data_IF_954237092526
#
_entry.id   IF_954237092526
#
_cell.length_a   1.000
_cell.length_b   1.000
_cell.length_c   1.000
_cell.angle_alpha   90.00
_cell.angle_beta   90.00
_cell.angle_gamma   90.00
#
_symmetry.space_group_name_H-M   'P 1'
#
loop_
_entity.id
_entity.type
_entity.pdbx_description
1 polymer ?
#
# COMPACT_ATOMS: atom_id res chain seq x y z
N UNK A 1 -16.32 -7.05 27.51
CA UNK A 1 -15.71 -7.57 26.31
C UNK A 1 -14.20 -7.88 26.89
N UNK A 2 -14.10 -9.16 26.53
CA UNK A 2 -13.36 -10.04 26.88
C UNK A 2 -11.62 -9.19 26.51
N UNK A 3 -11.63 -8.77 25.43
CA UNK A 3 -10.56 -7.86 24.61
C UNK A 3 -10.67 -6.79 23.93
N UNK A 4 -11.29 -5.81 24.95
CA UNK A 4 -11.59 -4.74 25.08
C UNK A 4 -10.40 -3.83 24.74
N UNK A 5 -9.37 -4.08 25.79
CA UNK A 5 -8.19 -3.67 25.51
C UNK A 5 -7.28 -3.55 24.11
N UNK A 6 -7.32 -4.84 23.23
CA UNK A 6 -6.78 -5.13 22.56
C UNK A 6 -7.46 -4.46 21.41
N UNK A 7 -8.50 -4.12 21.40
CA UNK A 7 -9.81 -3.36 20.56
C UNK A 7 -9.77 -2.28 20.76
N UNK A 8 -9.21 -1.56 22.07
CA UNK A 8 -9.10 -0.20 22.16
C UNK A 8 -7.49 0.41 21.34
N UNK A 9 -6.86 -0.62 21.37
CA UNK A 9 -5.13 -0.54 20.93
C UNK A 9 -5.25 -0.69 18.80
N UNK A 10 -5.75 -1.73 19.04
CA UNK A 10 -6.49 -1.89 17.52
C UNK A 10 -7.35 -0.07 16.45
N UNK A 11 -8.34 -0.02 17.63
CA UNK A 11 -8.60 1.67 16.88
C UNK A 11 -7.85 2.72 17.54
N UNK A 12 -6.83 3.07 18.32
CA UNK A 12 -5.98 3.96 18.63
C UNK A 12 -5.04 4.25 17.04
N UNK A 13 -5.10 3.25 15.89
CA UNK A 13 -4.20 3.20 14.90
C UNK A 13 -3.16 3.07 15.37
N UNK A 14 -2.03 3.04 16.18
CA UNK A 14 -1.02 2.87 16.96
C UNK A 14 -0.04 1.76 16.68
N UNK A 15 -0.99 0.72 15.72
CA UNK A 15 -0.38 -0.66 15.77
C UNK A 15 0.48 -0.93 13.95
N UNK A 16 1.24 -1.17 14.13
CA UNK A 16 1.88 -1.58 12.89
C UNK A 16 1.37 -2.73 12.25
N UNK A 17 1.47 -3.22 10.77
CA UNK A 17 0.72 -4.18 10.34
C UNK A 17 1.08 -5.36 10.51
N UNK A 18 2.36 -6.04 11.18
CA UNK A 18 3.04 -6.76 11.69
C UNK A 18 2.33 -7.10 12.61
N UNK A 19 2.61 -6.20 13.52
CA UNK A 19 1.60 -6.08 15.06
C UNK A 19 0.34 -6.67 14.68
N UNK A 20 -0.45 -6.23 13.71
CA UNK A 20 -1.96 -6.35 13.38
C UNK A 20 -1.74 -7.93 13.03
N UNK A 21 -0.93 -8.42 12.22
CA UNK A 21 -0.83 -10.18 12.04
C UNK A 21 -0.77 -10.69 12.82
N UNK A 22 0.09 -10.45 13.55
CA UNK A 22 0.30 -11.59 15.05
C UNK A 22 -1.09 -11.28 15.72
N UNK A 23 -1.99 -10.44 15.90
CA UNK A 23 -2.92 -10.60 17.12
C UNK A 23 -3.84 -10.84 16.08
N UNK A 24 -4.10 -10.96 14.17
CA UNK A 24 -4.70 -11.76 14.05
C UNK A 24 -4.82 -13.26 13.74
N UNK A 25 -3.83 -13.35 13.60
CA UNK A 25 -3.05 -14.86 14.13
C UNK A 25 -3.32 -16.02 14.94
N UNK A 26 -3.33 -14.74 16.58
CA UNK A 26 -3.65 -15.27 17.65
C UNK A 26 -5.21 -15.30 18.20
N UNK A 27 -5.87 -14.54 17.24
CA UNK A 27 -7.31 -14.23 17.18
C UNK A 27 -8.06 -15.57 17.09
N UNK A 28 -7.48 -15.91 15.51
CA UNK A 28 -7.77 -16.78 14.72
C UNK A 28 -7.74 -18.29 15.31
N UNK A 29 -6.30 -18.52 16.43
CA UNK A 29 -6.20 -19.56 16.79
C UNK A 29 -6.98 -19.73 18.54
N UNK A 30 -7.42 -18.97 18.76
CA UNK A 30 -8.70 -18.65 19.84
C UNK A 30 -10.06 -18.97 19.94
N UNK A 31 -10.12 -18.65 17.99
CA UNK A 31 -11.60 -18.73 18.04
C UNK A 31 -11.32 -20.43 17.39
N UNK A 32 -10.65 -20.76 16.60
CA UNK A 32 -10.84 -22.39 16.71
C UNK A 32 -10.31 -23.11 17.67
N UNK A 33 -9.66 -22.84 18.92
CA UNK A 33 -10.34 -23.25 19.88
C UNK A 33 -11.61 -23.50 20.68
N UNK A 34 -12.86 -22.39 20.44
CA UNK A 34 -13.92 -22.34 21.15
C UNK A 34 -14.55 -20.90 22.01
N UNK A 35 -13.03 -20.03 21.62
CA UNK A 35 -13.26 -18.87 21.68
C UNK A 35 -14.01 -17.84 20.89
N UNK A 36 -15.52 -17.61 20.91
CA UNK A 36 -16.19 -16.67 19.84
C UNK A 36 -15.71 -15.24 19.71
N UNK A 37 -15.36 -14.80 21.62
CA UNK A 37 -15.36 -13.34 21.25
C UNK A 37 -13.90 -13.23 20.56
N UNK A 38 -13.26 -13.95 20.54
CA UNK A 38 -12.17 -13.63 19.18
C UNK A 38 -12.83 -13.19 17.53
N UNK A 39 -13.24 -13.18 17.38
CA UNK A 39 -13.99 -12.65 16.39
C UNK A 39 -14.15 -11.51 16.31
N UNK A 40 -14.60 -10.11 17.21
CA UNK A 40 -14.46 -9.15 17.41
C UNK A 40 -13.38 -8.49 17.51
N UNK A 41 -11.84 -9.48 17.45
CA UNK A 41 -10.62 -8.99 17.39
C UNK A 41 -10.40 -8.80 16.13
N UNK A 42 -10.89 -9.84 15.47
CA UNK A 42 -10.42 -9.67 13.89
C UNK A 42 -11.33 -9.04 12.76
N UNK A 43 -12.44 -8.92 13.54
CA UNK A 43 -13.26 -7.82 13.34
C UNK A 43 -13.11 -6.10 13.22
N UNK A 44 -12.28 -6.19 14.61
CA UNK A 44 -11.93 -4.67 14.68
C UNK A 44 -10.44 -4.33 13.80
N UNK A 45 -9.54 -5.14 13.68
CA UNK A 45 -8.40 -5.46 12.76
C UNK A 45 -8.45 -5.20 11.39
N UNK A 46 -9.72 -5.58 10.80
CA UNK A 46 -10.19 -5.74 9.49
C UNK A 46 -10.85 -4.31 8.67
N UNK A 47 -11.36 -3.60 10.31
CA UNK A 47 -11.13 -1.62 10.06
C UNK A 47 -9.81 -0.74 10.59
N UNK A 48 -9.29 -1.51 11.03
CA UNK A 48 -8.25 -0.46 11.31
C UNK A 48 -6.97 -0.14 10.41
N UNK A 49 -6.73 1.30 10.33
CA UNK A 49 -5.45 1.68 9.51
C UNK A 49 -4.47 1.32 10.44
N UNK A 50 -3.30 0.52 9.75
CA UNK A 50 -2.22 0.21 10.31
C UNK A 50 -1.16 1.40 10.45
N UNK A 51 -0.15 1.99 10.96
CA UNK A 51 1.24 2.27 10.38
C UNK A 51 1.82 1.20 9.88
N UNK A 52 1.95 1.82 8.42
CA UNK A 52 2.73 1.53 6.98
C UNK A 52 4.01 1.01 7.91
N UNK A 53 3.51 -0.63 7.90
CA UNK A 53 5.04 -1.36 7.71
C UNK A 53 5.92 -1.00 6.48
N UNK A 54 5.02 -0.53 4.81
CA UNK A 54 5.73 -0.70 4.36
C UNK A 54 4.77 0.18 3.08
N UNK A 55 5.56 0.84 2.30
CA UNK A 55 5.00 1.72 1.11
C UNK A 55 5.01 0.79 -0.25
N UNK A 56 4.19 0.82 -1.08
CA UNK A 56 4.37 0.67 -2.39
C UNK A 56 4.13 1.74 -3.44
N UNK A 57 5.54 1.33 -4.05
CA UNK A 57 5.88 2.47 -5.17
C UNK A 57 5.70 1.53 -5.91
N UNK A 58 4.52 2.35 -7.00
CA UNK A 58 3.87 2.04 -8.44
C UNK A 58 3.93 2.51 -9.63
N UNK A 59 4.93 1.96 -10.42
CA UNK A 59 4.86 2.52 -12.07
C UNK A 59 3.79 2.57 -12.58
N UNK A 60 4.09 3.47 -13.23
CA UNK A 60 2.36 3.92 -14.11
C UNK A 60 3.16 4.01 -15.58
N UNK A 61 3.80 4.32 -16.08
CA UNK A 61 4.69 3.95 -17.36
C UNK A 61 5.16 2.95 -18.16
N UNK A 62 3.90 1.89 -18.63
CA UNK A 62 4.32 0.72 -19.34
C UNK A 62 5.33 1.19 -20.08
N UNK A 63 6.24 0.17 -20.30
CA UNK A 63 7.77 -0.24 -21.32
C UNK A 63 8.56 1.17 -20.96
N UNK A 64 8.43 2.07 -19.94
CA UNK A 64 8.93 3.47 -19.30
C UNK A 64 8.12 4.56 -21.08
N UNK A 65 7.36 4.29 -21.64
CA UNK A 65 6.62 4.94 -22.22
C UNK A 65 6.14 6.15 -21.34
N UNK A 66 6.52 7.27 -21.51
CA UNK A 66 5.73 8.70 -21.27
C UNK A 66 4.38 8.80 -22.10
N UNK A 67 3.96 8.14 -23.12
CA UNK A 67 2.97 8.59 -23.76
C UNK A 67 1.69 7.13 -23.11
N UNK A 68 1.85 6.99 -22.26
CA UNK A 68 1.31 5.17 -22.17
C UNK A 68 0.88 5.65 -20.38
N UNK A 69 1.46 7.17 -19.88
CA UNK A 69 0.74 7.11 -18.52
C UNK A 69 -0.29 6.74 -18.36
N UNK A 70 -0.79 5.95 -16.81
CA UNK A 70 -1.39 5.57 -16.70
C UNK A 70 -2.19 6.08 -15.16
N UNK A 71 -1.03 7.25 -14.64
CA UNK A 71 -0.68 7.52 -13.84
C UNK A 71 -2.34 8.76 -13.15
N UNK A 72 -2.94 9.15 -14.56
CA UNK A 72 -3.84 10.30 -14.61
C UNK A 72 -5.23 9.46 -14.98
N UNK A 73 -5.17 8.56 -15.74
CA UNK A 73 -6.59 7.84 -15.91
C UNK A 73 -7.04 7.04 -14.63
N UNK A 74 -5.70 6.29 -13.64
CA UNK A 74 -5.40 5.74 -12.11
C UNK A 74 -6.38 6.83 -11.28
N UNK A 75 -6.04 8.01 -11.26
CA UNK A 75 -6.18 9.06 -10.18
C UNK A 75 -7.71 9.39 -10.79
N UNK A 76 -8.26 9.78 -11.98
CA UNK A 76 -9.52 10.19 -12.47
C UNK A 76 -10.63 9.22 -12.15
N UNK A 77 -10.47 7.82 -12.08
CA UNK A 77 -11.39 6.48 -11.79
C UNK A 77 -11.18 5.83 -10.00
N UNK A 78 -9.94 6.30 -9.52
CA UNK A 78 -9.99 6.25 -7.83
C UNK A 78 -9.39 4.49 -8.12
N UNK A 79 -8.42 4.44 -8.83
CA UNK A 79 -8.05 2.58 -9.68
C UNK A 79 -6.74 3.17 -9.51
N UNK A 80 -5.67 1.64 -8.97
CA UNK A 80 -4.64 1.44 -9.43
C UNK A 80 -4.88 0.11 -10.13
N UNK A 81 -3.91 -0.19 -11.39
CA UNK A 81 -3.87 -1.53 -11.91
C UNK A 81 -2.69 -2.31 -11.65
N UNK A 82 -2.46 -3.22 -12.40
CA UNK A 82 -1.02 -4.08 -12.91
C UNK A 82 -1.28 -5.23 -14.11
N UNK A 83 -1.18 -4.85 -15.24
CA UNK A 83 -1.44 -5.37 -16.27
C UNK A 83 -0.79 -6.10 -16.94
N UNK A 84 0.74 -6.20 -16.42
CA UNK A 84 1.94 -6.08 -17.14
C UNK A 84 1.86 -8.36 -16.52
N UNK A 85 1.32 -8.99 -16.66
CA UNK A 85 1.27 -10.52 -16.07
C UNK A 85 2.50 -11.30 -16.64
N UNK A 86 3.36 -10.53 -17.74
CA UNK A 86 4.44 -11.42 -17.96
C UNK A 86 5.73 -11.64 -16.97
N UNK A 87 5.70 -11.01 -15.57
CA UNK A 87 6.40 -11.03 -14.64
C UNK A 87 5.68 -11.54 -13.78
N UNK A 88 5.64 -12.88 -12.99
CA UNK A 88 5.13 -13.54 -11.84
C UNK A 88 5.32 -13.29 -11.01
N UNK A 89 6.67 -12.34 -10.56
CA UNK A 89 7.12 -11.94 -9.04
C UNK A 89 6.29 -10.79 -9.16
N UNK A 90 6.39 -9.49 -9.83
CA UNK A 90 5.50 -8.10 -10.13
C UNK A 90 3.81 -8.58 -9.51
N UNK A 91 3.58 -9.90 -10.23
CA UNK A 91 2.19 -9.81 -9.89
C UNK A 91 1.99 -10.69 -8.80
N UNK A 92 2.59 -11.43 -7.78
CA UNK A 92 3.07 -11.55 -6.63
C UNK A 92 3.17 -10.58 -5.91
N UNK A 93 4.03 -9.69 -5.91
CA UNK A 93 3.90 -8.61 -5.10
C UNK A 93 3.04 -7.27 -5.20
N UNK A 94 2.19 -7.81 -6.23
CA UNK A 94 1.28 -6.45 -6.81
C UNK A 94 -0.57 -7.46 -5.80
N UNK A 95 -0.33 -8.71 -5.84
CA UNK A 95 -1.73 -9.60 -5.30
C UNK A 95 -1.62 -9.65 -3.60
N UNK A 96 -0.01 -9.03 -3.16
CA UNK A 96 0.04 -9.20 -1.17
C UNK A 96 -0.27 -7.60 -1.07
N UNK A 97 -0.98 -7.02 -2.02
CA UNK A 97 -1.55 -5.38 -1.56
C UNK A 97 -2.84 -5.54 -1.02
N UNK A 98 -3.16 -4.75 0.30
CA UNK A 98 -4.64 -5.07 0.49
C UNK A 98 -4.97 -3.58 0.89
N UNK A 99 -6.26 -3.55 1.48
CA UNK A 99 -6.96 -2.45 1.66
C UNK A 99 -5.88 -1.56 2.93
N UNK A 100 -6.20 -0.28 3.14
CA UNK A 100 -5.72 0.47 4.13
C UNK A 100 -3.67 0.77 3.51
N UNK A 101 -3.30 -0.29 2.64
CA UNK A 101 -2.19 -0.12 2.43
C UNK A 101 -1.76 1.53 1.59
N UNK A 102 -1.00 2.22 2.00
CA UNK A 102 -0.57 3.46 1.57
C UNK A 102 0.40 3.06 0.01
N UNK A 103 0.11 4.13 -0.94
CA UNK A 103 0.49 3.84 -2.61
C UNK A 103 0.68 5.17 -2.92
N UNK A 104 2.07 5.30 -3.42
CA UNK A 104 2.83 6.17 -4.24
C UNK A 104 3.14 5.82 -5.93
N UNK A 105 2.83 6.63 -6.14
CA UNK A 105 2.70 6.87 -8.28
C UNK A 105 4.40 6.89 -8.12
N UNK A 106 5.60 6.44 -8.78
CA UNK A 106 6.51 6.68 -9.44
C UNK A 106 6.74 6.55 -10.81
N UNK A 107 7.69 7.23 -11.22
CA UNK A 107 8.44 6.92 -12.25
C UNK A 107 9.81 7.56 -12.38
N UNK A 108 10.91 6.69 -12.64
CA UNK A 108 12.35 6.33 -12.61
C UNK A 108 12.98 7.61 -13.62
N UNK A 109 13.78 8.74 -13.24
CA UNK A 109 13.96 9.99 -13.60
C UNK A 109 15.65 9.54 -14.00
N UNK A 110 16.75 9.46 -12.96
CA UNK A 110 18.02 9.09 -13.28
C UNK A 110 18.10 7.80 -13.29
N UNK A 111 18.75 6.94 -13.96
CA UNK A 111 18.77 4.91 -13.56
C UNK A 111 20.02 5.17 -12.62
N UNK A 112 19.04 4.05 -11.66
CA UNK A 112 19.89 4.03 -10.55
C UNK A 112 20.09 4.95 -9.05
N UNK A 113 19.53 6.49 -9.61
CA UNK A 113 19.75 7.44 -8.31
C UNK A 113 18.58 8.35 -8.33
N UNK A 114 17.68 8.47 -8.93
CA UNK A 114 16.51 9.25 -8.91
C UNK A 114 15.12 8.45 -9.62
N UNK A 115 14.07 8.98 -9.05
CA UNK A 115 12.56 9.18 -9.08
C UNK A 115 11.57 9.94 -8.80
N UNK A 116 11.02 10.20 -9.52
CA UNK A 116 9.53 11.23 -9.69
C UNK A 116 8.37 10.90 -9.06
N UNK A 117 7.82 11.36 -8.34
CA UNK A 117 6.91 11.25 -7.52
C UNK A 117 5.27 11.47 -7.90
N UNK A 118 4.05 11.21 -8.41
CA UNK A 118 3.00 11.70 -9.33
C UNK A 118 2.15 12.12 -8.49
N UNK A 119 1.97 11.23 -7.11
CA UNK A 119 0.41 11.30 -6.54
C UNK A 119 0.46 10.03 -5.23
N UNK A 120 -0.48 9.91 -4.43
CA UNK A 120 -0.28 9.13 -3.46
C UNK A 120 -1.89 9.01 -2.63
N UNK A 121 -1.75 7.73 -2.37
CA UNK A 121 -3.20 7.56 -1.78
C UNK A 121 -3.38 6.03 -1.28
N UNK A 122 -4.38 6.00 -0.62
CA UNK A 122 -4.75 4.21 0.24
C UNK A 122 -5.63 3.58 -0.90
N UNK A 123 -5.49 2.36 0.11
CA UNK A 123 -6.33 1.31 -0.44
C UNK A 123 -7.78 1.45 -0.64
N UNK A 124 -8.50 1.66 -0.53
CA UNK A 124 -9.68 1.60 -0.08
C UNK A 124 -10.35 0.25 -0.42
N UNK A 125 -10.17 -0.91 -1.23
CA UNK A 125 -10.85 -1.88 -1.39
C UNK A 125 -10.42 -2.33 -2.67
N UNK A 126 -10.39 -3.93 -2.91
CA UNK A 126 -9.92 -4.73 -3.94
C UNK A 126 -10.72 -5.27 -5.06
N UNK A 127 -10.77 -4.80 -6.31
CA UNK A 127 -11.79 -5.30 -7.19
C UNK A 127 -10.77 -6.20 -8.54
N UNK A 128 -11.70 -6.59 -9.15
CA UNK A 128 -11.71 -7.43 -10.20
C UNK A 128 -12.23 -7.19 -11.70
N UNK A 129 -11.66 -7.14 -12.55
CA UNK A 129 -12.11 -6.97 -13.83
C UNK A 129 -12.99 -8.14 -14.72
N UNK A 130 -13.86 -7.81 -16.13
CA UNK A 130 -14.34 -9.06 -16.03
C UNK A 130 -13.25 -9.81 -16.69
N UNK A 131 -12.29 -9.51 -16.87
CA UNK A 131 -10.85 -10.54 -17.22
C UNK A 131 -10.95 -11.65 -15.50
N UNK A 132 -11.07 -11.50 -14.87
CA UNK A 132 -10.06 -11.74 -13.49
C UNK A 132 -8.80 -10.69 -12.47
N UNK A 133 -8.54 -9.98 -13.52
CA UNK A 133 -7.44 -8.69 -13.37
C UNK A 133 -8.12 -8.48 -12.14
N UNK A 134 -6.95 -8.40 -11.15
CA UNK A 134 -7.24 -7.81 -9.81
C UNK A 134 -6.79 -5.95 -10.04
N UNK A 135 -7.10 -5.12 -9.61
CA UNK A 135 -6.92 -3.65 -9.30
C UNK A 135 -7.63 -3.35 -7.85
N UNK A 136 -6.64 -2.11 -7.44
CA UNK A 136 -7.41 -1.69 -6.23
C UNK A 136 -8.49 -0.66 -5.98
N UNK A 137 -8.81 -0.13 -5.87
CA UNK A 137 -9.84 0.86 -5.57
C UNK A 137 -8.69 1.43 -4.50
N UNK A 138 -9.15 2.96 -5.30
CA UNK A 138 -7.74 3.90 -4.16
C UNK A 138 -8.62 5.06 -3.66
N UNK A 139 -8.54 5.73 -2.58
CA UNK A 139 -8.49 6.91 -2.18
C UNK A 139 -7.29 7.81 -1.96
N UNK A 140 -7.35 9.11 -3.88
CA UNK A 140 -6.27 9.51 -3.93
C UNK A 140 -6.41 10.86 -3.31
N UNK A 141 -4.98 11.08 -2.65
CA UNK A 141 -4.75 12.24 -2.47
C UNK A 141 -4.98 13.53 -3.09
N UNK A 142 -5.37 14.56 -2.71
CA UNK A 142 -6.01 15.94 -4.20
C UNK A 142 -4.42 16.38 -4.28
N UNK A 143 -3.65 16.28 -3.70
CA UNK A 143 -2.30 16.71 -4.00
C UNK A 143 -1.43 16.45 -5.49
N UNK A 144 -1.12 17.48 -6.52
CA UNK A 144 -0.94 17.06 -7.44
C UNK A 144 1.22 17.29 -7.99
N UNK A 145 1.17 17.86 -6.98
CA UNK A 145 2.89 18.39 -7.01
C UNK A 145 3.66 17.23 -7.44
N UNK A 146 4.42 16.94 -8.32
CA UNK A 146 5.54 16.14 -8.39
C UNK A 146 6.83 16.75 -7.45
N UNK A 147 7.35 15.43 -6.53
CA UNK A 147 8.80 16.11 -6.36
C UNK A 147 10.12 14.63 -6.76
N UNK A 148 11.22 15.34 -6.92
CA UNK A 148 12.42 13.93 -7.41
C UNK A 148 12.64 13.86 -5.93
N UNK A 149 12.77 12.53 -5.46
CA UNK A 149 13.76 11.76 -4.26
C UNK A 149 14.40 10.51 -4.79
N UNK A 150 15.33 10.36 -3.84
CA UNK A 150 16.27 8.86 -3.93
C UNK A 150 15.32 7.89 -4.66
N UNK A 151 15.98 6.69 -5.58
CA UNK A 151 15.07 5.53 -6.12
C UNK A 151 15.23 4.63 -5.29
N UNK A 152 16.00 4.33 -3.96
CA UNK A 152 15.80 3.86 -2.94
C UNK A 152 15.65 2.05 -3.14
N UNK A 153 16.28 1.82 -4.83
CA UNK A 153 15.95 0.62 -5.22
C UNK A 153 14.62 0.15 -6.13
N UNK A 154 14.31 1.36 -6.25
CA UNK A 154 12.78 1.05 -7.14
C UNK A 154 13.21 1.13 -8.06
N UNK A 155 13.48 0.17 -8.91
CA UNK A 155 13.71 -0.14 -10.48
C UNK A 155 12.55 -0.91 -10.93
N UNK A 156 11.45 -1.51 -10.53
CA UNK A 156 10.10 -2.34 -11.16
C UNK A 156 9.38 -1.62 -11.17
N UNK A 157 7.87 -1.81 -11.85
CA UNK A 157 6.56 -1.09 -11.83
C UNK A 157 6.30 -1.54 -10.05
N UNK A 158 5.91 -2.48 -9.61
CA UNK A 158 5.69 -2.95 -8.27
C UNK A 158 6.92 -3.23 -7.17
N UNK A 159 7.34 -1.97 -6.83
CA UNK A 159 8.66 -2.14 -5.43
C UNK A 159 7.64 -1.74 -4.53
N UNK A 160 7.46 -2.59 -3.32
CA UNK A 160 7.46 -2.82 -1.78
C UNK A 160 8.72 -2.44 -1.22
N UNK A 161 8.74 -1.56 0.03
CA UNK A 161 9.50 -0.97 1.05
C UNK A 161 8.91 -0.53 2.50
N UNK A 162 10.33 -1.25 3.44
CA UNK A 162 10.27 -1.28 4.59
C UNK A 162 10.03 0.09 4.75
N UNK A 163 9.17 0.79 5.53
CA UNK A 163 9.16 2.15 6.15
C UNK A 163 10.40 2.44 7.20
N UNK A 164 11.01 1.52 7.49
CA UNK A 164 12.49 1.66 7.74
C UNK A 164 13.20 2.19 6.67
N UNK A 165 13.41 1.29 5.36
CA UNK A 165 13.74 2.01 4.18
C UNK A 165 13.81 3.45 3.70
N UNK A 166 12.27 3.74 3.90
CA UNK A 166 12.04 4.57 3.67
C UNK A 166 11.82 5.81 4.60
N UNK A 167 12.23 5.59 5.58
CA UNK A 167 12.56 7.07 6.26
C UNK A 167 14.01 6.92 6.33
N UNK A 168 15.14 6.12 6.23
CA UNK A 168 17.06 6.15 6.00
C UNK A 168 17.12 6.57 5.06
N UNK A 169 16.37 6.73 3.75
CA UNK A 169 16.05 6.90 2.48
C UNK A 169 15.58 8.01 1.94
N UNK A 170 14.78 8.38 2.34
CA UNK A 170 13.55 9.57 1.78
C UNK A 170 14.01 11.09 2.76
N UNK A 171 13.90 11.95 1.74
CA UNK A 171 14.29 13.42 2.20
C UNK A 171 12.79 14.15 3.28
N UNK A 172 13.16 15.06 3.97
CA UNK A 172 11.74 15.59 4.67
C UNK A 172 11.16 15.99 3.68
N UNK A 173 11.36 16.57 2.70
CA UNK A 173 10.17 17.23 1.57
C UNK A 173 9.35 16.06 0.81
N UNK A 174 9.62 14.60 0.85
CA UNK A 174 8.98 13.72 1.04
C UNK A 174 7.27 13.49 2.06
N UNK A 175 7.73 13.77 3.46
CA UNK A 175 7.51 13.90 4.88
C UNK A 175 6.32 15.10 4.44
N UNK A 176 6.57 15.61 3.92
CA UNK A 176 5.93 17.25 3.80
C UNK A 176 5.04 17.15 2.50
N UNK A 177 5.31 16.51 1.46
CA UNK A 177 4.41 16.27 0.56
C UNK A 177 3.32 15.19 0.49
N UNK A 178 3.83 14.10 1.53
CA UNK A 178 2.75 13.14 2.11
C UNK A 178 1.64 13.70 3.32
N UNK A 179 1.88 15.04 3.46
CA UNK A 179 1.51 15.26 4.88
C UNK A 179 1.11 14.73 6.41
N UNK A 180 3.08 14.15 6.66
CA UNK A 180 2.74 13.50 7.66
C UNK A 180 4.14 14.18 8.69
#
# INVERSE_FOLDING_TARGET
MKYQKIIDRISSGGMSRADLLKLQQNAEEKLKQGDAEAKTVIDAISISKPLDDYVLFMGFCPGADLNRRLDIKWKEQGICEFGFLKSTQQVERFSTICMGDFVVLKKREQFGKTMKLYGHGRVNSIGYDAQGLRYLKMDWSAQDQVIEVPLMGCNSTVDIRSIETVHKEMPEEFYQWINM
#
